data_IF_428101447587
#
_entry.id   IF_428101447587
#
_cell.length_a   1.000
_cell.length_b   1.000
_cell.length_c   1.000
_cell.angle_alpha   90.00
_cell.angle_beta   90.00
_cell.angle_gamma   90.00
#
_symmetry.space_group_name_H-M   'P 1'
#
loop_
_entity.id
_entity.type
_entity.pdbx_description
1 polymer ?
#
# COMPACT_ATOMS: atom_id res chain seq x y z
N UNK A 1 2.93 36.21 16.34
CA UNK A 1 2.68 34.78 16.18
C UNK A 1 2.13 34.46 15.03
N UNK A 2 2.52 34.17 13.74
CA UNK A 2 1.35 33.61 12.58
C UNK A 2 0.28 32.93 12.98
N UNK A 3 -0.70 33.65 12.14
CA UNK A 3 -2.00 32.93 12.52
C UNK A 3 -2.38 31.66 11.34
N UNK A 4 -2.58 30.43 12.50
CA UNK A 4 -2.90 29.28 12.11
C UNK A 4 -3.13 29.07 10.36
N UNK A 5 -2.48 28.59 9.08
CA UNK A 5 -2.88 28.69 7.63
C UNK A 5 -4.49 27.79 7.80
N UNK A 6 -5.72 28.48 7.64
CA UNK A 6 -6.88 27.30 7.79
C UNK A 6 -6.48 26.39 6.86
N UNK A 7 -7.01 24.66 7.33
CA UNK A 7 -6.99 23.76 6.79
C UNK A 7 -7.41 23.61 5.63
N UNK A 8 -6.97 23.68 4.50
CA UNK A 8 -7.95 23.29 3.07
C UNK A 8 -8.93 22.05 3.37
N UNK A 9 -9.65 22.00 3.33
CA UNK A 9 -11.02 20.92 3.48
C UNK A 9 -10.22 19.85 2.09
N UNK A 10 -9.92 20.19 1.33
CA UNK A 10 -9.43 19.52 -0.01
C UNK A 10 -7.83 18.98 0.27
N UNK A 11 -7.03 18.41 1.78
CA UNK A 11 -6.96 17.86 2.03
C UNK A 11 -6.69 17.17 3.35
N UNK A 12 -7.84 16.70 3.64
CA UNK A 12 -8.73 15.67 4.45
C UNK A 12 -9.38 14.52 3.87
N UNK A 13 -8.95 13.65 4.47
CA UNK A 13 -9.29 11.94 4.14
C UNK A 13 -9.95 11.69 5.52
N UNK A 14 -11.13 10.96 5.32
CA UNK A 14 -11.58 10.04 6.12
C UNK A 14 -12.00 8.69 5.83
N UNK A 15 -11.65 7.70 6.99
CA UNK A 15 -11.87 6.57 6.74
C UNK A 15 -12.40 5.55 7.93
N UNK A 16 -13.45 4.81 7.24
CA UNK A 16 -14.23 4.27 8.22
C UNK A 16 -13.35 2.68 8.87
N UNK A 17 -13.15 2.86 9.71
CA UNK A 17 -13.03 1.48 10.67
C UNK A 17 -13.39 1.00 12.01
N UNK A 18 -13.67 -0.60 11.71
CA UNK A 18 -14.53 -0.80 12.84
C UNK A 18 -16.08 0.44 13.71
N UNK A 19 -16.62 0.78 11.93
CA UNK A 19 -17.61 1.60 12.19
C UNK A 19 -17.60 2.64 12.95
N UNK A 20 -16.30 3.03 13.18
CA UNK A 20 -15.67 4.12 13.43
C UNK A 20 -14.81 5.10 12.49
N UNK A 21 -15.31 6.72 11.89
CA UNK A 21 -14.82 7.60 11.16
C UNK A 21 -13.46 8.36 11.83
N UNK A 22 -12.29 8.36 10.63
CA UNK A 22 -11.24 8.50 11.17
C UNK A 22 -10.87 9.57 10.00
N UNK A 23 -10.61 10.66 10.65
CA UNK A 23 -10.19 11.98 9.82
C UNK A 23 -8.98 12.20 10.31
N UNK A 24 -8.14 12.35 8.93
CA UNK A 24 -6.58 12.85 9.33
C UNK A 24 -5.75 13.52 7.80
N UNK A 25 -4.88 14.80 7.93
CA UNK A 25 -4.68 15.48 7.33
C UNK A 25 -3.45 14.43 6.45
N UNK A 26 -3.88 15.06 4.84
CA UNK A 26 -2.82 14.38 3.54
C UNK A 26 -2.26 15.45 2.72
N UNK A 27 -0.82 15.60 2.95
CA UNK A 27 0.42 16.37 2.30
C UNK A 27 0.23 16.39 0.94
N UNK A 28 -0.29 15.25 0.72
CA UNK A 28 0.28 15.20 -1.08
C UNK A 28 -1.60 15.52 -1.60
N UNK A 29 -1.62 14.42 -2.40
CA UNK A 29 -2.97 14.08 -3.50
C UNK A 29 -3.47 13.39 -2.58
N UNK A 30 -4.68 14.30 -2.36
CA UNK A 30 -5.66 13.40 -1.06
C UNK A 30 -6.31 12.78 -2.17
N UNK A 31 -6.69 12.45 -3.24
CA UNK A 31 -7.73 11.09 -4.64
C UNK A 31 -6.37 9.91 -3.89
N UNK A 32 -5.10 10.24 -4.05
CA UNK A 32 -3.96 9.10 -3.53
C UNK A 32 -4.47 8.54 -2.42
N UNK A 33 -4.47 9.18 -1.31
CA UNK A 33 -4.33 9.38 -0.17
C UNK A 33 -6.17 8.55 -0.04
N UNK A 34 -7.30 9.27 -0.22
CA UNK A 34 -7.84 8.33 -0.60
C UNK A 34 -8.48 6.91 -1.03
N UNK A 35 -7.42 6.75 -1.70
CA UNK A 35 -7.70 5.40 -2.36
C UNK A 35 -6.65 4.39 -1.11
N UNK A 36 -5.49 5.05 -1.00
CA UNK A 36 -4.57 4.07 -0.09
C UNK A 36 -6.01 3.47 1.49
N UNK A 37 -6.22 4.49 1.73
CA UNK A 37 -7.76 4.04 3.47
C UNK A 37 -8.58 3.57 2.80
N UNK A 38 -9.39 3.97 1.83
CA UNK A 38 -9.78 2.31 1.35
C UNK A 38 -9.87 1.54 1.23
N UNK A 39 -8.38 0.99 0.80
CA UNK A 39 -7.51 -0.34 0.51
C UNK A 39 -7.23 -0.88 2.00
N UNK A 40 -6.65 0.32 2.52
CA UNK A 40 -6.77 -0.38 4.63
C UNK A 40 -7.97 -0.43 5.14
N UNK A 41 -8.87 -0.03 4.34
CA UNK A 41 -9.98 -0.40 5.35
C UNK A 41 -10.46 -1.55 4.81
N UNK A 42 -10.94 -1.67 3.24
CA UNK A 42 -10.71 -3.38 3.21
C UNK A 42 -10.29 -4.41 3.34
N UNK A 43 -9.09 -4.22 4.01
CA UNK A 43 -8.14 -5.63 4.51
C UNK A 43 -8.41 -5.77 5.93
N UNK A 44 -8.65 -4.32 6.48
CA UNK A 44 -8.95 -4.62 8.02
C UNK A 44 -10.71 -5.33 7.65
N UNK A 45 -11.34 -4.59 7.03
CA UNK A 45 -12.50 -5.40 6.84
C UNK A 45 -12.34 -7.51 6.92
N UNK A 46 -11.87 -7.57 5.76
CA UNK A 46 -11.49 -8.78 5.19
C UNK A 46 -10.76 -9.24 6.96
N UNK A 47 -10.03 -9.46 7.08
CA UNK A 47 -9.32 -9.42 8.79
C UNK A 47 -10.05 -10.05 9.74
N UNK A 48 -11.18 -8.83 10.00
CA UNK A 48 -12.08 -9.02 11.01
C UNK A 48 -12.96 -10.08 10.53
N UNK A 49 -13.94 -10.21 9.38
CA UNK A 49 -14.22 -11.61 8.92
C UNK A 49 -13.58 -12.78 8.87
N UNK A 50 -12.16 -12.93 8.93
CA UNK A 50 -11.86 -13.96 9.30
C UNK A 50 -11.55 -14.55 10.83
N UNK A 51 -11.93 -13.44 10.95
CA UNK A 51 -11.69 -13.85 12.76
C UNK A 51 -13.40 -14.22 13.47
N UNK A 52 -13.44 -14.12 12.76
CA UNK A 52 -15.63 -13.80 13.32
C UNK A 52 -16.35 -14.95 13.97
N UNK A 53 -15.66 -15.60 14.08
CA UNK A 53 -16.31 -16.97 14.88
C UNK A 53 -15.87 -16.97 16.15
N UNK A 54 -15.28 -16.23 16.54
CA UNK A 54 -14.96 -15.88 18.48
C UNK A 54 -15.28 -14.05 18.19
N UNK A 55 -16.16 -13.17 17.27
CA UNK A 55 -16.11 -11.82 17.84
C UNK A 55 -15.93 -11.46 18.84
N UNK A 56 -16.09 -11.62 20.09
CA UNK A 56 -16.34 -10.77 21.45
C UNK A 56 -14.91 -10.74 22.25
N UNK A 57 -13.94 -11.46 21.75
CA UNK A 57 -12.22 -11.29 22.15
C UNK A 57 -10.99 -10.69 20.97
N UNK A 58 -11.47 -10.34 19.76
CA UNK A 58 -10.16 -10.08 18.62
C UNK A 58 -10.13 -8.85 19.20
N UNK A 59 -8.81 -8.76 19.59
CA UNK A 59 -8.33 -6.93 19.88
C UNK A 59 -8.40 -6.11 18.42
N UNK A 60 -8.93 -5.28 18.24
CA UNK A 60 -9.08 -4.40 17.28
C UNK A 60 -7.77 -3.61 17.04
N UNK A 61 -6.84 -3.62 18.19
CA UNK A 61 -5.45 -3.32 17.57
C UNK A 61 -4.45 -4.46 16.62
N UNK A 62 -5.09 -6.03 17.49
CA UNK A 62 -4.03 -6.77 17.06
C UNK A 62 -4.71 -6.31 15.65
N UNK A 63 -5.85 -6.76 15.09
CA UNK A 63 -6.63 -6.57 13.52
C UNK A 63 -5.67 -5.30 12.76
N UNK A 64 -5.76 -4.26 13.48
CA UNK A 64 -4.76 -3.14 12.64
C UNK A 64 -3.64 -3.45 12.73
N UNK A 65 -2.55 -4.14 13.38
CA UNK A 65 -1.55 -4.86 13.19
C UNK A 65 -1.11 -5.45 12.21
N UNK A 66 -2.00 -6.59 12.54
CA UNK A 66 -2.18 -7.96 11.17
C UNK A 66 -2.03 -7.35 9.93
N UNK A 67 -3.61 -6.60 9.95
CA UNK A 67 -3.19 -6.00 8.52
C UNK A 67 -2.31 -4.91 7.95
N UNK A 68 -1.33 -4.06 8.82
CA UNK A 68 -0.06 -3.76 8.65
C UNK A 68 0.55 -4.22 8.16
N UNK A 69 0.98 -5.25 8.71
CA UNK A 69 2.04 -6.34 8.41
C UNK A 69 1.51 -7.45 7.05
N UNK A 70 0.59 -7.65 7.03
CA UNK A 70 -0.03 -8.20 5.64
C UNK A 70 0.27 -7.10 4.58
N UNK A 71 0.22 -6.33 4.19
CA UNK A 71 -0.09 -5.01 3.38
C UNK A 71 1.36 -4.48 3.01
N UNK A 72 2.40 -4.60 4.06
CA UNK A 72 3.66 -4.84 4.24
C UNK A 72 4.16 -5.42 3.38
N UNK A 73 4.04 -7.14 3.99
CA UNK A 73 4.75 -7.92 3.45
C UNK A 73 4.20 -8.35 1.59
N UNK A 74 2.81 -8.12 1.44
CA UNK A 74 2.97 -8.17 0.03
C UNK A 74 3.46 -7.06 -0.67
N UNK A 75 3.66 -5.49 -0.48
CA UNK A 75 4.14 -4.87 -1.11
C UNK A 75 5.99 -5.36 -1.12
N UNK A 76 6.42 -5.75 -0.11
CA UNK A 76 7.30 -6.62 -0.38
C UNK A 76 7.35 -7.42 -1.21
N UNK A 77 6.91 -8.19 -1.28
CA UNK A 77 6.84 -9.77 -2.49
C UNK A 77 6.89 -8.87 -3.90
N UNK A 78 5.48 -7.96 -4.05
CA UNK A 78 5.66 -7.16 -5.06
C UNK A 78 6.87 -6.46 -5.43
N UNK A 79 7.61 -5.62 -4.88
CA UNK A 79 9.28 -4.69 -5.21
C UNK A 79 9.84 -6.19 -5.26
N UNK A 80 10.01 -7.19 -4.79
CA UNK A 80 10.99 -8.65 -4.87
C UNK A 80 10.61 -8.67 -5.92
N UNK A 81 9.61 -9.21 -6.98
CA UNK A 81 8.85 -9.44 -8.12
C UNK A 81 9.45 -8.47 -9.20
N UNK A 82 8.98 -7.45 -8.84
CA UNK A 82 9.56 -6.26 -10.03
C UNK A 82 11.42 -6.05 -9.95
N UNK A 83 12.13 -6.12 -9.11
CA UNK A 83 13.62 -6.13 -9.80
C UNK A 83 14.04 -7.53 -9.92
N UNK A 84 13.27 -8.44 -9.93
CA UNK A 84 13.58 -9.67 -10.31
C UNK A 84 13.37 -9.25 -11.78
N UNK A 85 12.29 -9.23 -12.43
CA UNK A 85 11.86 -8.96 -13.69
C UNK A 85 12.33 -7.61 -14.36
N UNK A 86 13.33 -6.34 -13.85
CA UNK A 86 13.89 -5.60 -14.49
C UNK A 86 15.32 -6.29 -15.11
N UNK A 87 16.01 -7.15 -14.02
CA UNK A 87 17.25 -7.92 -13.98
C UNK A 87 17.09 -9.11 -15.22
N UNK A 88 15.94 -9.61 -15.39
CA UNK A 88 15.57 -10.73 -16.50
C UNK A 88 15.59 -10.06 -17.54
N UNK A 89 15.18 -9.16 -17.80
CA UNK A 89 14.70 -8.41 -19.09
C UNK A 89 16.08 -7.64 -19.34
N UNK A 90 17.20 -6.84 -18.66
CA UNK A 90 18.66 -6.45 -18.89
C UNK A 90 19.50 -7.72 -18.91
N UNK A 91 18.94 -8.74 -18.73
CA UNK A 91 20.67 -9.85 -19.11
C UNK A 91 19.78 -10.69 -20.29
N UNK A 92 18.54 -10.71 -20.32
CA UNK A 92 18.28 -10.85 -21.80
C UNK A 92 18.26 -9.92 -22.79
N UNK A 93 18.31 -8.47 -22.59
CA UNK A 93 18.72 -7.93 -23.58
C UNK A 93 19.82 -7.21 -23.45
N UNK A 94 20.82 -7.29 -22.52
CA UNK A 94 22.35 -7.53 -23.08
C UNK A 94 22.80 -8.98 -23.48
N UNK A 95 22.62 -9.95 -23.66
CA UNK A 95 22.39 -10.78 -24.13
C UNK A 95 22.30 -10.88 -25.88
N UNK A 96 21.01 -10.27 -25.94
CA UNK A 96 20.88 -10.11 -27.14
C UNK A 96 21.90 -9.14 -28.12
N UNK A 97 21.99 -8.07 -27.09
CA UNK A 97 23.08 -6.82 -28.06
C UNK A 97 24.58 -7.82 -28.03
N UNK A 98 24.95 -8.17 -27.36
CA UNK A 98 26.14 -9.08 -27.40
C UNK A 98 26.10 -10.18 -28.51
N UNK A 99 25.32 -10.71 -28.83
CA UNK A 99 25.13 -11.66 -30.10
C UNK A 99 25.06 -10.93 -31.25
N UNK A 100 24.23 -9.69 -31.08
CA UNK A 100 24.25 -8.68 -32.60
C UNK A 100 25.81 -8.43 -32.85
N UNK A 101 26.54 -7.91 -31.51
CA UNK A 101 27.76 -7.29 -31.68
C UNK A 101 28.71 -8.21 -32.20
N UNK A 102 28.64 -9.66 -32.14
CA UNK A 102 29.34 -10.98 -32.26
C UNK A 102 29.10 -10.85 -33.87
N UNK A 103 27.74 -10.84 -34.52
CA UNK A 103 27.83 -10.98 -35.75
C UNK A 103 28.00 -9.72 -36.66
N UNK A 104 28.32 -9.12 -36.15
CA UNK A 104 28.83 -8.16 -37.00
C UNK A 104 30.34 -7.71 -36.89
N UNK A 105 30.99 -8.59 -36.59
CA UNK A 105 32.63 -8.41 -36.97
C UNK A 105 33.06 -10.01 -37.73
#
# INVERSE_FOLDING_TARGET
MKPGTPLSLDQLVTIELFGHPFTFKVEDNAAEAKAVADFFAREVGRIEAQYSDDVTKVDKRAVLILTALNITNDYLKIQKKYRSLLKNISDRSNSLINLLDTRDQ
#
